data_IF_346873338999
#
_entry.id   IF_346873338999
#
_cell.length_a   1.000
_cell.length_b   1.000
_cell.length_c   1.000
_cell.angle_alpha   90.00
_cell.angle_beta   90.00
_cell.angle_gamma   90.00
#
_symmetry.space_group_name_H-M   'P 1'
#
loop_
_entity.id
_entity.type
_entity.pdbx_description
1 polymer ?
#
# COMPACT_ATOMS: atom_id res chain seq x y z
N UNK A 1 32.99 -84.71 23.23
CA UNK A 1 31.63 -83.34 23.39
C UNK A 1 31.86 -82.46 23.42
N UNK A 2 32.16 -81.18 22.33
CA UNK A 2 33.03 -80.16 22.51
C UNK A 2 31.65 -78.67 23.12
N UNK A 3 32.48 -78.23 23.74
CA UNK A 3 31.11 -76.77 24.24
C UNK A 3 31.14 -75.62 23.37
N UNK A 4 32.02 -75.65 22.23
CA UNK A 4 32.47 -74.06 21.35
C UNK A 4 31.58 -73.46 20.64
N UNK A 5 30.39 -75.00 19.84
CA UNK A 5 29.38 -74.19 19.07
C UNK A 5 28.28 -73.18 19.54
N UNK A 6 28.04 -73.07 21.11
CA UNK A 6 27.10 -72.19 21.40
C UNK A 6 27.01 -70.72 21.73
N UNK A 7 28.60 -70.34 21.68
CA UNK A 7 29.00 -68.78 21.87
C UNK A 7 28.76 -68.41 20.03
N UNK A 8 28.31 -68.72 19.35
CA UNK A 8 29.05 -67.75 18.17
C UNK A 8 27.41 -68.05 17.37
N UNK A 9 26.56 -68.33 17.79
CA UNK A 9 24.97 -67.96 17.30
C UNK A 9 24.68 -67.09 18.21
N UNK A 10 24.69 -66.76 19.63
CA UNK A 10 24.27 -64.92 20.10
C UNK A 10 25.00 -64.42 19.25
N UNK A 11 25.85 -63.80 18.67
CA UNK A 11 27.12 -62.73 18.26
C UNK A 11 26.37 -62.35 17.32
N UNK A 12 25.90 -63.27 16.29
CA UNK A 12 25.60 -63.50 15.06
C UNK A 12 23.98 -62.35 14.84
N UNK A 13 23.00 -63.19 15.38
CA UNK A 13 21.58 -62.54 16.26
C UNK A 13 21.95 -60.77 16.90
N UNK A 14 22.75 -60.62 17.70
CA UNK A 14 23.05 -59.12 17.94
C UNK A 14 23.52 -58.43 17.14
N UNK A 15 24.12 -58.77 16.44
CA UNK A 15 24.97 -58.29 15.02
C UNK A 15 23.58 -57.67 14.28
N UNK A 16 23.14 -58.42 13.41
CA UNK A 16 21.91 -58.56 13.02
C UNK A 16 20.77 -57.60 13.31
N UNK A 17 20.38 -57.67 15.15
CA UNK A 17 19.67 -56.50 15.18
C UNK A 17 19.79 -55.03 15.12
N UNK A 18 21.55 -55.31 15.80
CA UNK A 18 22.08 -53.88 15.77
C UNK A 18 22.14 -53.05 14.18
N UNK A 19 22.10 -53.98 12.72
CA UNK A 19 22.35 -53.40 11.66
C UNK A 19 20.92 -53.50 11.19
N UNK A 20 19.63 -53.78 12.01
CA UNK A 20 18.40 -53.58 11.30
C UNK A 20 17.48 -52.20 11.62
N UNK A 21 18.55 -51.91 13.26
CA UNK A 21 18.07 -50.67 13.81
C UNK A 21 18.59 -49.69 13.64
N UNK A 22 19.99 -49.38 12.47
CA UNK A 22 20.67 -48.55 11.93
C UNK A 22 20.68 -48.29 11.10
N UNK A 23 19.53 -48.17 10.30
CA UNK A 23 18.89 -48.28 8.91
C UNK A 23 18.53 -46.18 9.45
N UNK A 24 19.08 -45.40 8.56
CA UNK A 24 18.72 -43.90 8.80
C UNK A 24 16.55 -44.09 8.33
N UNK A 25 15.89 -44.16 8.90
CA UNK A 25 14.72 -43.66 8.67
C UNK A 25 14.39 -42.94 6.94
N UNK A 26 14.18 -43.53 5.32
CA UNK A 26 14.44 -42.91 4.34
C UNK A 26 12.93 -41.92 4.07
N UNK A 27 12.06 -41.72 4.84
CA UNK A 27 11.44 -40.65 5.40
C UNK A 27 11.15 -39.40 5.58
N UNK A 28 12.21 -39.22 6.56
CA UNK A 28 11.98 -38.18 7.50
C UNK A 28 13.12 -37.16 6.24
N UNK A 29 14.08 -38.01 5.56
CA UNK A 29 15.56 -37.11 4.42
C UNK A 29 14.16 -36.60 3.39
N UNK A 30 13.44 -37.69 2.73
CA UNK A 30 12.68 -37.05 1.71
C UNK A 30 11.58 -36.36 1.90
N UNK A 31 11.10 -36.01 2.88
CA UNK A 31 10.00 -34.92 3.33
C UNK A 31 10.71 -33.36 3.09
N UNK A 32 11.75 -33.33 3.83
CA UNK A 32 12.97 -32.42 4.13
C UNK A 32 13.38 -31.62 2.94
N UNK A 33 13.60 -32.54 1.48
CA UNK A 33 14.18 -32.19 -0.05
C UNK A 33 12.89 -31.84 -0.93
N UNK A 34 11.61 -32.44 -0.22
CA UNK A 34 10.66 -32.21 -1.10
C UNK A 34 10.24 -30.65 -0.68
N UNK A 35 9.89 -30.50 0.84
CA UNK A 35 9.47 -28.91 1.35
C UNK A 35 10.77 -27.99 0.57
N UNK A 36 11.57 -27.96 0.67
CA UNK A 36 12.84 -27.22 0.10
C UNK A 36 12.39 -26.91 -1.47
N UNK A 37 12.15 -27.27 -2.42
CA UNK A 37 11.41 -27.45 -3.61
C UNK A 37 10.46 -26.59 -4.21
N UNK A 38 9.41 -26.28 -2.61
CA UNK A 38 8.39 -25.60 -3.09
C UNK A 38 8.97 -24.27 -2.71
N UNK A 39 9.60 -23.43 -3.27
CA UNK A 39 9.79 -22.05 -3.65
C UNK A 39 8.54 -21.48 -4.10
N UNK A 40 7.81 -20.14 -2.82
CA UNK A 40 6.59 -19.99 -2.47
C UNK A 40 6.46 -19.61 -3.85
N UNK A 41 5.55 -20.47 -4.69
CA UNK A 41 5.28 -19.56 -6.22
C UNK A 41 4.67 -17.69 -5.86
N UNK A 42 5.55 -17.17 -6.88
CA UNK A 42 5.23 -16.07 -6.94
C UNK A 42 3.88 -16.03 -7.55
N UNK A 43 2.53 -15.94 -6.40
CA UNK A 43 1.28 -15.83 -7.13
C UNK A 43 1.50 -14.41 -8.29
N UNK A 44 1.19 -14.54 -9.46
CA UNK A 44 1.31 -13.58 -9.93
C UNK A 44 -0.15 -12.42 -9.79
N UNK A 45 -1.25 -13.38 -9.42
CA UNK A 45 -2.20 -12.40 -9.16
C UNK A 45 -1.79 -11.68 -8.00
N UNK A 46 -1.37 -11.99 -6.91
CA UNK A 46 -0.78 -11.03 -6.25
C UNK A 46 -0.06 -9.25 -6.31
N UNK A 47 0.71 -9.32 -8.12
CA UNK A 47 0.79 -8.02 -8.36
C UNK A 47 -0.41 -7.14 -8.79
N UNK A 48 -1.32 -7.57 -9.24
CA UNK A 48 -2.85 -6.75 -9.22
C UNK A 48 -3.33 -6.34 -7.94
N UNK A 49 -2.91 -6.77 -6.60
CA UNK A 49 -3.62 -6.75 -5.43
C UNK A 49 -2.66 -5.19 -4.85
N UNK A 50 -1.84 -4.60 -5.56
CA UNK A 50 -0.78 -3.86 -4.99
C UNK A 50 -1.77 -2.72 -5.25
N UNK A 51 -2.37 -2.27 -4.29
CA UNK A 51 -3.19 -0.46 -3.81
C UNK A 51 -1.83 0.03 -4.11
N UNK A 52 -2.81 1.70 -4.31
CA UNK A 52 -1.90 2.61 -4.84
C UNK A 52 -0.67 2.75 -4.59
N UNK A 53 0.64 3.00 -4.69
CA UNK A 53 1.93 2.93 -4.37
C UNK A 53 2.06 4.39 -3.35
N UNK A 54 2.70 4.88 -1.96
CA UNK A 54 2.04 5.94 -1.87
C UNK A 54 3.23 6.81 -2.21
N UNK A 55 4.26 6.54 -2.42
CA UNK A 55 5.25 7.81 -3.53
C UNK A 55 4.61 7.93 -4.84
N UNK A 56 4.26 7.24 -5.36
CA UNK A 56 3.81 7.59 -6.74
C UNK A 56 2.40 8.66 -6.72
N UNK A 57 1.85 8.44 -5.50
CA UNK A 57 0.54 9.32 -5.11
C UNK A 57 0.98 10.72 -4.67
N UNK A 58 2.01 10.63 -3.70
CA UNK A 58 2.46 11.40 -3.33
C UNK A 58 2.98 12.63 -4.97
N UNK A 59 4.04 12.09 -5.80
CA UNK A 59 4.19 12.88 -6.69
C UNK A 59 2.99 13.03 -7.55
N UNK A 60 2.05 12.47 -7.51
CA UNK A 60 0.85 13.19 -8.50
C UNK A 60 0.15 13.70 -7.92
N UNK A 61 0.25 14.12 -6.58
CA UNK A 61 -0.53 15.12 -5.77
C UNK A 61 0.41 16.77 -6.08
N UNK A 62 1.60 16.46 -6.43
CA UNK A 62 2.73 17.28 -6.48
C UNK A 62 2.56 18.12 -7.52
N UNK A 63 2.56 16.52 -8.97
CA UNK A 63 2.29 17.21 -10.05
C UNK A 63 0.91 17.69 -10.52
N UNK A 64 -0.26 17.44 -9.78
CA UNK A 64 -1.85 17.85 -9.71
C UNK A 64 -1.69 19.37 -9.46
N UNK A 65 -1.03 19.48 -8.13
CA UNK A 65 -1.18 21.19 -7.58
C UNK A 65 -0.37 21.73 -8.64
N UNK A 66 1.11 21.39 -8.45
CA UNK A 66 1.77 22.39 -9.68
C UNK A 66 1.46 22.62 -11.15
N UNK A 67 0.87 21.85 -11.67
CA UNK A 67 -0.70 21.96 -13.32
C UNK A 67 -1.74 23.14 -12.57
N UNK A 68 -1.96 23.16 -11.32
CA UNK A 68 -3.24 23.89 -11.33
C UNK A 68 -2.45 25.28 -11.34
N UNK A 69 -1.34 25.20 -10.76
CA UNK A 69 -0.60 26.63 -9.97
C UNK A 69 -0.10 27.47 -11.52
N UNK A 70 0.53 26.53 -12.87
CA UNK A 70 0.69 26.78 -14.06
C UNK A 70 -0.19 27.11 -14.36
N UNK A 71 -1.83 26.72 -14.80
CA UNK A 71 -2.78 27.40 -15.74
C UNK A 71 -3.30 28.30 -14.85
N UNK A 72 -3.45 28.79 -13.82
CA UNK A 72 -4.22 30.09 -13.12
C UNK A 72 -3.37 31.14 -13.62
N UNK A 73 -4.30 31.68 -14.27
CA UNK A 73 -4.54 33.47 -14.74
C UNK A 73 -3.92 34.16 -13.59
N UNK A 74 -3.13 35.28 -14.27
CA UNK A 74 -2.65 36.06 -13.49
C UNK A 74 -3.49 36.90 -12.26
N UNK A 75 -3.41 38.07 -11.81
CA UNK A 75 -4.06 38.67 -10.86
C UNK A 75 -4.90 39.74 -11.37
N UNK A 76 -6.52 38.96 -11.42
CA UNK A 76 -7.66 40.06 -12.05
C UNK A 76 -7.54 41.24 -11.46
N UNK A 77 -7.94 42.50 -12.63
CA UNK A 77 -8.25 43.66 -12.69
C UNK A 77 -8.83 44.14 -11.72
N UNK A 78 -10.31 43.46 -11.15
CA UNK A 78 -10.99 43.49 -10.10
C UNK A 78 -10.71 42.86 -8.74
N UNK A 79 -11.04 44.10 -7.50
CA UNK A 79 -10.57 43.29 -6.45
C UNK A 79 -11.61 42.37 -5.80
N UNK A 80 -10.86 41.33 -5.38
CA UNK A 80 -11.28 40.08 -5.19
C UNK A 80 -12.29 39.97 -4.00
N UNK A 81 -14.01 39.76 -4.31
CA UNK A 81 -14.51 39.88 -3.08
C UNK A 81 -14.77 38.71 -1.84
N UNK A 82 -13.48 37.75 -2.23
CA UNK A 82 -13.11 36.57 -1.17
C UNK A 82 -13.32 37.05 0.06
N UNK A 83 -14.30 35.95 0.98
CA UNK A 83 -14.34 36.45 2.51
C UNK A 83 -12.87 36.54 2.90
N UNK A 84 -12.47 36.88 3.94
CA UNK A 84 -10.92 36.42 5.16
C UNK A 84 -10.74 35.39 5.08
N UNK A 85 -11.62 34.40 5.56
CA UNK A 85 -12.01 32.86 5.57
C UNK A 85 -11.21 32.18 4.61
N UNK A 86 -11.58 32.42 3.57
CA UNK A 86 -11.20 31.63 2.13
C UNK A 86 -9.69 31.60 2.05
N UNK A 87 -8.73 32.44 2.32
CA UNK A 87 -7.12 32.73 2.40
C UNK A 87 -7.15 31.72 3.86
N UNK A 88 -7.42 32.26 4.54
CA UNK A 88 -7.19 30.95 5.64
C UNK A 88 -7.47 29.25 5.19
N UNK A 89 -8.76 29.49 4.56
CA UNK A 89 -8.87 27.67 4.18
C UNK A 89 -8.06 27.67 3.06
N UNK A 90 -7.93 28.30 2.23
CA UNK A 90 -7.03 28.10 0.64
C UNK A 90 -5.30 27.64 1.70
N UNK A 91 -4.61 28.55 2.05
CA UNK A 91 -3.85 28.01 3.14
C UNK A 91 -3.55 26.58 3.96
N UNK A 92 -4.25 26.59 4.22
CA UNK A 92 -4.78 25.43 5.31
C UNK A 92 -4.96 24.27 4.50
N UNK A 93 -5.66 24.50 3.35
CA UNK A 93 -5.35 23.27 1.80
C UNK A 93 -4.59 23.07 1.44
N UNK A 94 -3.44 24.16 1.24
CA UNK A 94 -2.32 24.11 0.60
C UNK A 94 -1.23 23.32 1.55
N UNK A 95 -0.41 23.90 2.91
CA UNK A 95 -0.26 23.20 3.62
C UNK A 95 -0.17 21.62 3.81
N UNK A 96 -1.91 21.07 4.02
CA UNK A 96 -2.63 19.88 4.33
C UNK A 96 -2.38 19.12 2.91
N UNK A 97 -1.87 19.55 1.88
CA UNK A 97 -1.23 18.83 0.52
C UNK A 97 -0.02 18.76 0.58
N UNK A 98 0.50 19.69 1.25
CA UNK A 98 1.87 19.34 0.67
C UNK A 98 2.83 18.61 1.73
N UNK A 99 2.06 18.56 3.05
CA UNK A 99 1.99 17.71 4.49
C UNK A 99 2.07 16.15 3.80
N UNK A 100 0.64 16.19 3.39
CA UNK A 100 0.00 14.51 2.70
C UNK A 100 1.11 14.25 1.41
N UNK A 101 1.61 14.56 0.67
CA UNK A 101 2.60 14.50 -0.30
C UNK A 101 4.12 14.11 0.01
N UNK A 102 4.53 15.40 0.98
CA UNK A 102 5.81 14.48 2.07
C UNK A 102 5.53 13.43 2.64
N UNK A 103 4.64 12.92 3.35
CA UNK A 103 4.64 11.86 4.14
C UNK A 103 4.31 10.83 2.87
N UNK A 104 3.81 10.72 1.88
CA UNK A 104 3.29 10.17 1.09
C UNK A 104 4.69 9.66 0.16
N UNK A 105 5.43 10.46 -0.11
CA UNK A 105 6.67 10.15 -0.35
C UNK A 105 7.74 9.92 0.41
N UNK A 106 7.85 9.64 1.84
CA UNK A 106 8.45 9.11 2.78
C UNK A 106 7.93 7.54 3.05
N UNK A 107 6.58 7.01 2.26
CA UNK A 107 6.31 5.85 2.60
C UNK A 107 4.77 5.76 3.35
N UNK A 108 4.40 6.76 3.68
CA UNK A 108 3.69 7.02 4.92
C UNK A 108 1.93 6.77 4.18
N UNK A 109 1.74 5.80 4.63
CA UNK A 109 0.09 5.29 3.98
C UNK A 109 -1.15 6.05 4.67
N UNK A 110 -1.23 6.32 6.43
CA UNK A 110 -1.86 7.16 6.89
C UNK A 110 -2.35 8.50 6.09
N UNK A 111 -0.70 9.13 5.22
CA UNK A 111 -1.37 10.23 4.43
C UNK A 111 -2.51 10.20 3.61
N UNK A 112 -2.72 9.31 3.09
CA UNK A 112 -3.99 9.02 2.37
C UNK A 112 -5.49 9.82 2.62
N UNK A 113 -5.26 9.97 4.48
CA UNK A 113 -6.50 10.62 4.84
C UNK A 113 -6.56 11.77 4.87
N UNK A 114 -5.61 12.72 5.24
CA UNK A 114 -5.00 14.34 5.44
C UNK A 114 -5.04 14.26 3.71
N UNK A 115 -4.82 13.90 2.30
CA UNK A 115 -4.42 13.96 1.25
C UNK A 115 -6.23 14.24 0.62
N UNK A 116 -7.35 13.27 1.06
CA UNK A 116 -8.20 13.76 0.50
C UNK A 116 -8.92 14.49 1.01
N UNK A 117 -8.61 15.55 2.39
CA UNK A 117 -9.01 16.37 2.89
C UNK A 117 -8.52 17.49 1.90
N UNK A 118 -7.39 17.56 2.20
CA UNK A 118 -6.56 18.68 0.75
C UNK A 118 -7.25 18.50 -0.78
N UNK A 119 -7.19 17.39 -0.81
CA UNK A 119 -8.01 17.68 -2.92
C UNK A 119 -9.29 17.98 -2.18
N UNK A 120 -10.19 17.22 -1.43
CA UNK A 120 -11.75 17.98 -0.49
C UNK A 120 -11.52 19.35 -0.93
N UNK A 121 -10.83 20.29 0.13
CA UNK A 121 -10.62 21.41 0.11
C UNK A 121 -10.54 22.46 -1.36
N UNK A 122 -9.27 21.48 -2.43
CA UNK A 122 -9.18 22.39 -3.36
C UNK A 122 -10.39 21.83 -4.34
N UNK A 123 -11.13 21.19 -4.10
CA UNK A 123 -12.69 21.21 -4.90
C UNK A 123 -13.39 21.79 -4.73
N UNK A 124 -13.79 22.39 -3.48
CA UNK A 124 -14.63 22.97 -2.76
C UNK A 124 -14.08 24.65 -3.18
N UNK A 125 -13.10 24.96 -2.94
CA UNK A 125 -12.54 26.22 -3.31
C UNK A 125 -12.54 26.36 -4.50
N UNK A 126 -12.13 25.47 -5.73
CA UNK A 126 -12.60 25.66 -6.97
C UNK A 126 -13.95 25.91 -7.60
N UNK A 127 -15.06 25.25 -6.72
CA UNK A 127 -16.55 25.58 -7.01
C UNK A 127 -16.81 26.41 -6.58
N UNK A 128 -15.96 27.38 -5.69
CA UNK A 128 -16.72 28.53 -5.11
C UNK A 128 -15.81 30.38 -5.89
N UNK A 129 -15.05 29.81 -6.55
CA UNK A 129 -14.15 30.54 -7.29
C UNK A 129 -15.04 31.65 -7.87
N UNK A 130 -16.03 31.13 -9.28
CA UNK A 130 -16.77 32.00 -9.79
C UNK A 130 -17.44 32.66 -8.74
N UNK A 131 -17.82 32.30 -7.85
CA UNK A 131 -18.52 33.32 -6.61
C UNK A 131 -18.34 34.91 -5.78
N UNK A 132 -17.22 34.55 -5.60
CA UNK A 132 -16.26 35.61 -5.18
C UNK A 132 -15.46 36.57 -6.17
N UNK A 133 -15.66 36.38 -7.48
CA UNK A 133 -15.10 37.41 -8.37
C UNK A 133 -13.37 37.50 -8.50
N UNK A 134 -12.98 36.05 -8.14
CA UNK A 134 -11.50 35.83 -7.97
C UNK A 134 -10.77 35.12 -8.62
N UNK A 135 -11.44 34.36 -10.11
CA UNK A 135 -11.02 34.25 -11.14
C UNK A 135 -12.48 33.75 -11.94
N UNK A 136 -12.59 34.27 -13.27
CA UNK A 136 -13.61 34.21 -14.77
C UNK A 136 -13.57 33.19 -14.54
N UNK A 137 -14.51 32.23 -14.68
CA UNK A 137 -15.18 30.74 -15.47
C UNK A 137 -14.32 30.67 -16.67
N UNK A 138 -13.53 29.90 -16.78
CA UNK A 138 -12.43 29.80 -18.31
C UNK A 138 -11.90 27.74 -18.23
N UNK A 139 -11.34 27.65 -19.50
CA UNK A 139 -11.09 26.62 -19.63
C UNK A 139 -9.62 26.40 -18.86
N UNK A 140 -8.70 26.96 -17.89
CA UNK A 140 -8.13 26.65 -16.90
C UNK A 140 -8.78 26.05 -15.54
N UNK A 141 -10.21 26.66 -15.39
CA UNK A 141 -11.20 26.56 -14.00
C UNK A 141 -11.64 25.13 -14.39
N UNK A 142 -12.10 24.70 -15.23
CA UNK A 142 -12.58 23.56 -15.77
C UNK A 142 -11.40 22.16 -15.53
N UNK A 143 -10.14 22.66 -16.35
CA UNK A 143 -8.97 21.93 -15.82
C UNK A 143 -8.84 21.83 -14.16
N UNK A 144 -8.68 22.83 -13.71
CA UNK A 144 -8.25 22.47 -12.22
C UNK A 144 -9.70 21.79 -11.19
N UNK A 145 -10.44 22.28 -11.91
CA UNK A 145 -11.95 21.30 -11.28
C UNK A 145 -11.57 19.87 -11.60
N UNK A 146 -11.28 19.53 -12.63
CA UNK A 146 -10.97 18.29 -13.13
C UNK A 146 -10.19 17.77 -12.41
N UNK A 147 -8.75 18.30 -12.16
CA UNK A 147 -7.42 17.74 -11.81
C UNK A 147 -7.87 17.11 -10.21
N UNK A 148 -8.61 18.60 -9.67
CA UNK A 148 -9.56 18.39 -7.87
C UNK A 148 -9.58 17.14 -7.90
N UNK A 149 -10.63 17.13 -8.62
CA UNK A 149 -11.74 16.71 -8.28
C UNK A 149 -11.05 14.78 -8.38
N UNK A 150 -10.29 14.53 -9.28
CA UNK A 150 -9.06 13.26 -9.77
C UNK A 150 -8.45 12.74 -8.81
N UNK A 151 -7.75 13.90 -7.91
CA UNK A 151 -7.04 14.03 -6.51
C UNK A 151 -7.66 13.39 -5.59
N UNK A 152 -9.03 14.30 -6.01
CA UNK A 152 -10.17 13.82 -4.36
C UNK A 152 -10.30 12.06 -4.88
N UNK A 153 -10.49 11.80 -5.82
CA UNK A 153 -10.90 10.44 -5.92
C UNK A 153 -10.37 9.54 -5.86
N UNK A 154 -8.89 9.67 -6.35
CA UNK A 154 -7.79 8.78 -6.29
C UNK A 154 -7.33 8.55 -4.72
N UNK A 155 -7.26 10.05 -4.23
CA UNK A 155 -6.86 9.59 -1.95
C UNK A 155 -8.17 8.85 -1.94
N UNK A 156 -9.61 8.85 -1.99
CA UNK A 156 -10.25 8.29 -1.13
C UNK A 156 -10.23 6.56 -1.79
N UNK A 157 -10.18 6.55 -2.74
CA UNK A 157 -10.36 5.15 -3.17
C UNK A 157 -8.70 4.35 -2.77
N UNK A 158 -7.76 5.29 -2.72
CA UNK A 158 -6.59 4.60 -2.35
C UNK A 158 -6.70 4.46 -0.55
N UNK A 159 -7.31 5.35 0.07
CA UNK A 159 -7.91 4.71 1.61
C UNK A 159 -8.58 4.20 1.42
N UNK A 160 -9.37 3.33 0.99
CA UNK A 160 -10.64 2.75 0.94
C UNK A 160 -9.70 1.42 1.11
N UNK A 161 -8.55 1.19 -0.07
CA UNK A 161 -7.90 0.07 -0.17
C UNK A 161 -7.38 -0.38 0.85
N UNK A 162 -6.64 0.19 2.09
CA UNK A 162 -6.38 0.45 3.19
C UNK A 162 -6.86 -0.42 4.38
N UNK A 163 -8.63 0.06 4.20
CA UNK A 163 -9.68 -0.57 5.09
C UNK A 163 -10.24 -1.84 4.60
N UNK A 164 -9.44 -2.58 3.25
CA UNK A 164 -9.68 -3.26 2.83
C UNK A 164 -8.93 -4.67 3.42
N UNK A 165 -7.68 -4.19 3.48
CA UNK A 165 -6.27 -4.96 3.51
C UNK A 165 -6.61 -5.14 4.91
N UNK A 166 -7.04 -4.36 6.35
CA UNK A 166 -6.94 -4.49 7.63
C UNK A 166 -8.19 -6.13 7.25
N UNK A 167 -9.30 -5.68 7.21
CA UNK A 167 -9.92 -6.71 7.41
C UNK A 167 -9.73 -7.77 6.90
N UNK A 168 -9.05 -8.52 5.65
CA UNK A 168 -8.55 -9.48 4.84
C UNK A 168 -7.60 -10.00 6.19
N UNK A 169 -6.25 -9.30 6.70
CA UNK A 169 -5.64 -9.74 7.56
C UNK A 169 -6.21 -10.32 8.43
N UNK A 170 -6.88 -9.57 8.83
CA UNK A 170 -8.08 -9.79 10.40
C UNK A 170 -8.04 -11.50 10.25
N UNK A 171 -9.11 -11.88 9.78
CA UNK A 171 -9.89 -13.32 9.31
C UNK A 171 -8.92 -13.61 9.18
N UNK A 172 -7.95 -13.61 8.32
CA UNK A 172 -6.54 -14.72 8.10
C UNK A 172 -5.68 -15.25 9.32
N UNK A 173 -5.93 -14.38 10.34
CA UNK A 173 -5.45 -14.49 11.19
C UNK A 173 -5.73 -15.45 12.96
N UNK A 174 -7.38 -15.07 12.46
CA UNK A 174 -8.47 -15.94 13.56
C UNK A 174 -8.40 -17.41 13.00
N UNK A 175 -8.44 -17.40 11.46
CA UNK A 175 -8.56 -18.89 10.94
C UNK A 175 -7.47 -19.53 11.57
N UNK A 176 -6.44 -19.29 11.94
CA UNK A 176 -4.99 -20.09 12.34
C UNK A 176 -4.78 -20.70 14.05
N UNK A 177 -5.72 -19.77 14.79
CA UNK A 177 -5.92 -20.33 15.98
C UNK A 177 -6.99 -20.93 16.43
#
# INVERSE_FOLDING_TARGET
MSPLRAAGATRQADAAWAAAHAAPDPAVDGADRAADGLAPGRDPSGRFARGVPPRLWGGLLLAGFGTIAAIQPGPEARPPTQPPWADAASAVTVVLLLASAAALLAGRRWAFGPASYAAGGLTVLSALCPTWQHHQVGAWWVAQSVISAALLAGSLYARSQKAGDVLVGGCAREAVR
#
